data_IF_348422387377
#
_entry.id   IF_348422387377
#
_cell.length_a   1.000
_cell.length_b   1.000
_cell.length_c   1.000
_cell.angle_alpha   90.00
_cell.angle_beta   90.00
_cell.angle_gamma   90.00
#
_symmetry.space_group_name_H-M   'P 1'
#
loop_
_entity.id
_entity.type
_entity.pdbx_description
1 polymer ?
#
# COMPACT_ATOMS: atom_id res chain seq x y z
N UNK A 1 22.02 -14.23 -6.44
CA UNK A 1 23.17 -13.64 -5.74
C UNK A 1 22.31 -13.90 -4.53
N UNK A 2 21.40 -13.71 -4.30
CA UNK A 2 20.86 -13.12 -3.15
C UNK A 2 20.61 -15.02 -1.57
N UNK A 3 20.61 -15.92 -2.69
CA UNK A 3 20.87 -16.95 -2.30
C UNK A 3 22.45 -17.61 -1.81
N UNK A 4 23.17 -17.18 -2.27
CA UNK A 4 24.14 -17.24 -2.22
C UNK A 4 25.06 -16.71 -0.76
N UNK A 5 23.79 -15.70 -0.61
CA UNK A 5 24.29 -14.40 0.60
C UNK A 5 23.43 -15.20 1.59
N UNK A 6 22.45 -15.15 1.54
CA UNK A 6 21.63 -15.77 2.80
C UNK A 6 22.14 -17.18 3.05
N UNK A 7 22.75 -18.56 2.59
CA UNK A 7 23.02 -19.49 2.42
C UNK A 7 24.78 -19.22 3.38
N UNK A 8 25.01 -18.11 3.02
CA UNK A 8 26.67 -18.01 3.69
C UNK A 8 26.99 -16.93 5.13
N UNK A 9 25.71 -16.22 5.29
CA UNK A 9 25.55 -15.04 6.28
C UNK A 9 25.19 -16.18 7.55
N UNK A 10 25.41 -16.03 8.79
CA UNK A 10 24.84 -16.24 9.83
C UNK A 10 23.61 -15.54 10.69
N UNK A 11 23.42 -14.44 9.84
CA UNK A 11 22.47 -13.54 10.42
C UNK A 11 21.42 -13.30 9.18
N UNK A 12 19.93 -13.22 9.67
CA UNK A 12 19.01 -13.20 9.11
C UNK A 12 19.12 -12.05 7.77
N UNK A 13 18.78 -12.19 6.80
CA UNK A 13 18.67 -11.34 5.63
C UNK A 13 17.43 -10.83 5.33
N UNK A 14 16.71 -9.85 4.68
CA UNK A 14 15.44 -8.95 4.52
C UNK A 14 15.83 -8.90 2.98
N UNK A 15 14.66 -8.94 2.17
CA UNK A 15 14.78 -9.27 1.11
C UNK A 15 13.61 -7.94 0.24
N UNK A 16 14.38 -6.79 -0.78
CA UNK A 16 13.22 -6.39 -1.54
C UNK A 16 13.74 -6.52 -3.20
N UNK A 17 12.68 -7.19 -4.36
CA UNK A 17 12.95 -7.39 -5.31
C UNK A 17 14.36 -7.97 -5.24
N UNK A 18 14.56 -8.93 -4.46
CA UNK A 18 15.67 -10.10 -4.39
C UNK A 18 15.53 -11.30 -4.29
N UNK A 19 14.46 -11.60 -5.08
CA UNK A 19 13.82 -13.19 -5.26
C UNK A 19 13.41 -14.09 -3.83
N UNK A 20 13.06 -15.38 -4.13
CA UNK A 20 11.87 -15.52 -2.71
C UNK A 20 13.42 -16.47 -1.52
N UNK A 21 14.67 -16.27 -1.94
CA UNK A 21 15.30 -17.04 -1.15
C UNK A 21 15.89 -15.99 0.25
N UNK A 22 15.36 -15.08 0.71
CA UNK A 22 15.54 -14.38 1.88
C UNK A 22 14.97 -14.85 2.81
N UNK A 23 15.33 -15.01 3.84
CA UNK A 23 15.30 -15.20 5.47
C UNK A 23 13.38 -14.41 4.92
N UNK A 24 13.37 -13.15 5.44
CA UNK A 24 12.16 -12.84 4.82
C UNK A 24 12.06 -11.48 3.91
N UNK A 25 10.94 -11.03 3.33
CA UNK A 25 11.04 -10.19 2.53
C UNK A 25 10.37 -9.06 3.45
N UNK A 26 10.79 -7.70 2.69
CA UNK A 26 10.24 -6.32 3.08
C UNK A 26 9.37 -5.47 1.86
N UNK A 27 8.44 -5.16 1.96
CA UNK A 27 7.81 -4.06 0.69
C UNK A 27 8.05 -3.08 1.34
N UNK A 28 7.73 -1.38 1.14
CA UNK A 28 7.08 -0.29 1.03
C UNK A 28 5.51 -0.30 1.05
N UNK A 29 4.88 0.03 2.33
CA UNK A 29 3.36 -0.40 2.55
C UNK A 29 2.74 0.21 1.57
N UNK A 30 3.15 1.46 0.98
CA UNK A 30 1.80 2.30 0.31
C UNK A 30 2.17 1.54 -0.97
N UNK A 31 3.11 0.70 -1.38
CA UNK A 31 3.30 0.40 -3.00
C UNK A 31 2.35 -1.11 -3.02
N UNK A 32 2.92 -1.81 -1.96
CA UNK A 32 1.92 -3.06 -1.08
C UNK A 32 0.16 -3.07 -0.93
N UNK A 33 -0.15 -1.68 -0.79
CA UNK A 33 -1.10 -1.25 -0.31
C UNK A 33 -1.94 -0.74 -1.42
N UNK A 34 -1.30 -0.63 -2.87
CA UNK A 34 -1.54 0.45 -4.26
C UNK A 34 -1.88 1.73 -3.48
N UNK A 35 -1.32 2.45 -2.86
CA UNK A 35 -1.50 3.76 -2.45
C UNK A 35 -0.88 4.72 -3.35
N UNK A 36 0.31 4.25 -4.03
CA UNK A 36 1.34 4.95 -4.95
C UNK A 36 0.63 4.86 -6.41
N UNK A 37 0.57 5.99 -7.23
CA UNK A 37 -0.21 6.05 -8.38
C UNK A 37 1.36 5.46 -9.41
N UNK A 38 0.86 5.30 -10.57
CA UNK A 38 1.74 5.32 -12.17
C UNK A 38 2.49 3.52 -11.50
N UNK A 39 3.57 3.68 -12.41
CA UNK A 39 4.06 2.23 -12.66
C UNK A 39 4.81 2.04 -11.50
N UNK A 40 4.05 0.43 -10.77
CA UNK A 40 5.09 0.30 -9.37
C UNK A 40 5.93 -0.48 -10.21
N UNK A 41 7.15 -0.76 -9.30
CA UNK A 41 8.43 -1.45 -9.40
C UNK A 41 8.16 -2.96 -10.07
N UNK A 42 9.08 -3.44 -10.19
CA UNK A 42 8.55 -5.15 -11.21
C UNK A 42 8.19 -5.90 -10.19
N UNK A 43 9.27 -5.71 -9.29
CA UNK A 43 9.20 -6.96 -7.62
C UNK A 43 7.84 -6.28 -6.53
N UNK A 44 6.95 -5.48 -6.91
CA UNK A 44 6.09 -5.28 -6.12
C UNK A 44 4.59 -5.96 -6.72
N UNK A 45 4.47 -6.67 -5.60
CA UNK A 45 2.56 -7.07 -5.72
C UNK A 45 1.85 -6.43 -5.07
N UNK A 46 0.71 -5.89 -5.87
CA UNK A 46 -0.37 -4.80 -4.44
C UNK A 46 -1.24 -6.42 -4.53
N UNK A 47 -1.46 -5.84 -2.98
CA UNK A 47 -2.50 -6.50 -2.15
C UNK A 47 -3.57 -5.87 -2.14
N UNK A 48 -4.14 -4.84 -2.47
CA UNK A 48 -5.19 -3.90 -2.24
C UNK A 48 -5.11 -2.62 -3.15
N UNK A 49 -6.65 -1.47 -3.13
CA UNK A 49 -6.22 -0.48 -3.98
C UNK A 49 -6.38 0.81 -3.03
N UNK A 50 -5.85 1.20 -1.90
CA UNK A 50 -6.06 2.16 -1.12
C UNK A 50 -6.26 3.30 -1.68
N UNK A 51 -5.51 3.65 -2.87
CA UNK A 51 -5.85 4.49 -3.33
C UNK A 51 -7.31 4.95 -3.92
N UNK A 52 -7.71 4.17 -4.75
CA UNK A 52 -8.87 4.02 -5.11
C UNK A 52 -10.06 3.88 -4.33
N UNK A 53 -9.88 3.63 -3.17
CA UNK A 53 -10.91 3.72 -1.82
C UNK A 53 -10.71 5.19 -0.93
N UNK A 54 -9.91 5.54 -0.78
CA UNK A 54 -9.41 6.98 -0.65
C UNK A 54 -10.06 8.10 -1.45
N UNK A 55 -9.72 7.47 -2.80
CA UNK A 55 -10.70 8.40 -3.88
C UNK A 55 -12.16 8.50 -4.00
N UNK A 56 -12.92 7.49 -3.39
CA UNK A 56 -13.72 7.02 -3.46
C UNK A 56 -14.39 8.08 -2.09
N UNK A 57 -13.84 7.72 -0.85
CA UNK A 57 -14.45 8.64 -0.12
C UNK A 57 -14.20 9.75 -0.20
N UNK A 58 -13.10 10.43 -0.63
CA UNK A 58 -12.80 11.85 -0.66
C UNK A 58 -14.13 12.60 -2.29
N UNK A 59 -14.53 11.90 -2.98
CA UNK A 59 -15.20 12.31 -4.01
C UNK A 59 -16.76 12.16 -3.38
N UNK A 60 -17.23 11.38 -2.67
CA UNK A 60 -18.29 11.17 -2.04
C UNK A 60 -18.73 11.96 -0.93
N UNK A 61 -17.67 12.42 -0.10
CA UNK A 61 -17.63 13.86 0.52
C UNK A 61 -17.80 14.81 0.00
N UNK A 62 -17.17 14.90 -1.06
CA UNK A 62 -17.37 16.49 -1.17
C UNK A 62 -18.47 16.14 -2.34
N UNK A 63 -19.58 15.46 -2.72
CA UNK A 63 -20.39 15.08 -3.33
C UNK A 63 -21.89 15.95 -2.01
N UNK A 64 -22.00 15.43 -1.08
CA UNK A 64 -22.39 15.14 -0.01
C UNK A 64 -22.33 16.77 0.46
N UNK A 65 -21.15 17.31 0.63
CA UNK A 65 -21.16 18.81 1.02
C UNK A 65 -21.80 19.92 0.23
N UNK A 66 -21.92 19.08 -1.07
CA UNK A 66 -22.55 20.32 -2.32
C UNK A 66 -23.42 20.14 -2.55
N UNK A 67 -24.32 18.93 -1.65
CA UNK A 67 -25.44 18.50 -2.40
C UNK A 67 -26.22 19.07 -0.69
N UNK A 68 -25.55 19.70 0.29
CA UNK A 68 -26.22 19.87 1.72
C UNK A 68 -26.39 18.94 2.69
N UNK A 69 -25.99 17.21 2.00
CA UNK A 69 -26.35 16.35 2.73
C UNK A 69 -25.94 16.35 3.93
N UNK A 70 -24.28 16.21 3.67
CA UNK A 70 -23.19 16.45 5.29
C UNK A 70 -23.42 17.97 5.44
N UNK A 71 -22.78 18.73 6.22
CA UNK A 71 -23.39 17.30 7.83
C UNK A 71 -25.06 17.51 7.77
N UNK A 72 -25.03 16.31 8.14
CA UNK A 72 -26.62 16.34 8.40
C UNK A 72 -26.23 16.90 10.39
N UNK A 73 -28.04 17.10 10.83
CA UNK A 73 -28.47 17.31 12.36
C UNK A 73 -27.54 16.13 13.06
N UNK A 74 -27.32 14.92 13.10
CA UNK A 74 -26.69 13.63 14.17
C UNK A 74 -25.29 14.21 13.58
N UNK A 75 -24.49 14.90 13.04
CA UNK A 75 -23.37 15.09 12.95
C UNK A 75 -23.15 17.01 13.31
N UNK A 76 -24.21 17.40 14.03
CA UNK A 76 -23.74 18.73 14.87
C UNK A 76 -24.45 18.65 15.90
N UNK A 77 -24.17 19.91 16.75
CA UNK A 77 -23.93 19.90 18.27
C UNK A 77 -24.86 21.36 18.55
#
# INVERSE_FOLDING_TARGET
MATQITGKLTIPTIGIGAGPNCDAQVLVWQDMAGLTGGKTARFVKRFGDVAGELRRAAMQYAQEVASGTFPADEHSF
#
